data_IF_444793657976
#
_entry.id   IF_444793657976
#
_cell.length_a   1.000
_cell.length_b   1.000
_cell.length_c   1.000
_cell.angle_alpha   90.00
_cell.angle_beta   90.00
_cell.angle_gamma   90.00
#
_symmetry.space_group_name_H-M   'P 1'
#
loop_
_entity.id
_entity.type
_entity.pdbx_description
1 polymer ?
#
# COMPACT_ATOMS: atom_id res chain seq x y z
N UNK A 1 29.06 18.09 -61.61
CA UNK A 1 29.64 19.68 -61.68
C UNK A 1 29.10 20.24 -60.96
N UNK A 2 29.03 20.56 -59.26
CA UNK A 2 30.22 20.96 -59.16
C UNK A 2 30.96 20.83 -57.65
N UNK A 3 32.38 21.26 -57.19
CA UNK A 3 32.88 20.53 -56.34
C UNK A 3 32.98 21.63 -55.02
N UNK A 4 33.75 21.41 -53.97
CA UNK A 4 34.69 22.10 -52.80
C UNK A 4 33.90 23.68 -52.43
N UNK A 5 34.28 23.41 -50.51
CA UNK A 5 35.05 23.28 -49.69
C UNK A 5 34.44 23.59 -48.20
N UNK A 6 35.32 22.50 -47.67
CA UNK A 6 35.98 23.42 -46.22
C UNK A 6 35.47 23.73 -44.95
N UNK A 7 36.01 23.32 -43.99
CA UNK A 7 36.21 23.78 -42.35
C UNK A 7 35.23 23.72 -41.45
N UNK A 8 35.45 22.88 -40.53
CA UNK A 8 34.98 22.21 -38.82
C UNK A 8 35.14 23.07 -38.16
N UNK A 9 34.15 23.46 -37.23
CA UNK A 9 33.85 24.33 -35.94
C UNK A 9 33.38 23.41 -34.94
N UNK A 10 34.31 22.98 -34.12
CA UNK A 10 33.73 23.45 -32.49
C UNK A 10 33.18 24.24 -32.11
N UNK A 11 32.36 24.11 -30.77
CA UNK A 11 31.50 24.92 -30.42
C UNK A 11 30.87 24.24 -29.38
N UNK A 12 31.55 24.31 -28.53
CA UNK A 12 31.44 24.98 -27.07
C UNK A 12 30.56 25.41 -26.50
N UNK A 13 30.17 25.04 -25.99
CA UNK A 13 28.63 25.41 -24.75
C UNK A 13 29.06 25.97 -23.80
N UNK A 14 28.71 27.25 -23.52
CA UNK A 14 28.53 28.02 -22.41
C UNK A 14 28.51 28.10 -21.10
N UNK A 15 29.59 28.74 -20.80
CA UNK A 15 29.50 29.95 -19.88
C UNK A 15 29.25 29.67 -18.19
N UNK A 16 29.70 28.71 -17.80
CA UNK A 16 29.84 29.68 -16.41
C UNK A 16 30.06 30.51 -15.44
N UNK A 17 29.44 31.40 -15.05
CA UNK A 17 29.93 32.34 -14.19
C UNK A 17 30.11 32.17 -13.13
N UNK A 18 31.52 32.74 -12.47
CA UNK A 18 31.60 33.94 -11.97
C UNK A 18 31.38 33.27 -10.33
N UNK A 19 31.68 33.51 -9.05
CA UNK A 19 33.45 34.04 -9.10
C UNK A 19 34.20 34.19 -8.15
N UNK A 20 35.62 33.91 -7.39
CA UNK A 20 36.56 34.32 -7.14
C UNK A 20 36.16 34.01 -5.47
N UNK A 21 37.51 33.58 -4.30
CA UNK A 21 38.98 34.39 -4.34
C UNK A 21 39.50 33.49 -3.07
N UNK A 22 40.66 33.36 -4.24
CA UNK A 22 42.18 32.90 -3.32
C UNK A 22 41.83 33.30 -2.04
N UNK A 23 43.12 32.39 -1.33
CA UNK A 23 44.20 32.39 -1.21
C UNK A 23 44.93 31.50 0.40
N UNK A 24 46.25 30.72 0.41
CA UNK A 24 47.62 31.01 -0.47
C UNK A 24 48.07 30.26 0.67
N UNK A 25 49.30 29.45 -0.11
CA UNK A 25 50.29 28.70 0.51
C UNK A 25 50.81 28.02 1.73
N UNK A 26 51.31 26.97 1.97
CA UNK A 26 52.61 26.69 2.42
C UNK A 26 53.01 27.00 4.03
N UNK A 27 52.99 25.31 4.84
CA UNK A 27 53.59 24.80 5.11
C UNK A 27 54.99 24.67 6.00
N UNK A 28 54.47 23.93 7.43
CA UNK A 28 56.02 23.19 7.87
C UNK A 28 57.08 24.53 8.52
N UNK A 29 57.04 24.36 9.83
CA UNK A 29 58.34 23.86 10.58
C UNK A 29 58.38 24.55 12.19
N UNK A 30 58.84 23.93 12.62
CA UNK A 30 59.11 23.71 14.27
C UNK A 30 58.19 24.09 15.52
N UNK A 31 58.17 22.96 16.40
CA UNK A 31 58.39 22.81 17.66
C UNK A 31 59.18 24.06 18.64
N UNK A 32 58.54 24.74 19.77
CA UNK A 32 59.13 24.84 20.60
C UNK A 32 58.29 25.00 22.00
N UNK A 33 58.48 24.07 22.92
CA UNK A 33 57.88 24.11 24.79
C UNK A 33 58.23 25.71 25.18
N UNK A 34 57.15 26.14 26.11
CA UNK A 34 57.79 26.86 27.34
C UNK A 34 55.82 26.72 28.26
N UNK A 35 56.00 26.28 29.01
CA UNK A 35 55.46 25.91 30.05
C UNK A 35 55.40 27.75 31.12
N UNK A 36 54.50 27.84 31.58
CA UNK A 36 54.20 28.62 32.21
C UNK A 36 52.78 29.02 32.97
N UNK A 37 52.57 28.33 34.16
CA UNK A 37 51.87 28.55 35.60
C UNK A 37 50.66 29.52 35.72
N UNK A 38 49.75 28.20 36.39
CA UNK A 38 49.06 28.61 37.85
C UNK A 38 48.30 30.08 37.84
N UNK A 39 47.37 30.36 37.67
CA UNK A 39 46.91 31.34 38.69
C UNK A 39 45.40 30.96 38.37
N UNK A 40 44.57 30.03 39.71
CA UNK A 40 43.17 30.23 40.35
C UNK A 40 42.22 31.19 40.06
N UNK A 41 41.10 30.60 39.64
CA UNK A 41 39.56 30.95 39.57
C UNK A 41 39.00 30.13 40.01
N UNK A 42 37.80 29.85 40.73
CA UNK A 42 37.13 28.51 41.40
C UNK A 42 36.15 28.54 40.32
N UNK A 43 35.51 27.03 40.25
CA UNK A 43 34.31 26.63 40.30
C UNK A 43 33.33 27.56 39.98
N UNK A 44 32.80 27.07 38.17
CA UNK A 44 30.98 26.64 38.27
C UNK A 44 31.17 25.38 37.09
N UNK A 45 30.79 24.56 38.38
CA UNK A 45 29.75 23.63 37.44
C UNK A 45 28.70 23.71 37.20
N UNK A 46 28.15 23.48 35.87
CA UNK A 46 27.03 23.85 35.39
C UNK A 46 25.97 23.49 36.87
N UNK A 47 24.68 23.94 36.99
CA UNK A 47 23.53 23.43 38.61
C UNK A 47 22.81 22.46 37.58
N UNK A 48 22.50 21.10 38.40
CA UNK A 48 21.93 20.12 38.06
C UNK A 48 20.81 20.29 37.49
N UNK A 49 20.21 21.68 37.52
CA UNK A 49 18.59 22.41 37.32
C UNK A 49 18.54 22.98 35.68
N UNK A 50 19.58 22.77 35.23
CA UNK A 50 19.93 22.83 33.57
C UNK A 50 19.50 21.58 32.86
N UNK A 51 19.29 19.90 33.50
CA UNK A 51 18.60 18.78 32.59
C UNK A 51 17.17 19.38 32.38
N UNK A 52 16.90 19.13 31.96
CA UNK A 52 15.25 19.13 31.22
C UNK A 52 15.08 17.96 31.88
N UNK A 53 14.27 17.75 32.75
CA UNK A 53 13.42 16.57 33.54
C UNK A 53 12.83 16.26 32.69
N UNK A 54 13.10 14.58 32.73
CA UNK A 54 12.49 13.65 31.91
C UNK A 54 10.91 13.48 33.01
N UNK A 55 9.99 13.57 32.13
CA UNK A 55 8.37 13.09 32.99
C UNK A 55 8.48 12.82 33.99
N UNK A 56 7.88 12.74 34.83
CA UNK A 56 7.79 12.23 36.12
C UNK A 56 6.82 11.81 37.09
N UNK A 57 5.49 12.09 36.02
CA UNK A 57 4.09 11.63 36.39
C UNK A 57 3.80 10.57 35.48
N UNK A 58 2.82 9.64 36.29
CA UNK A 58 2.30 8.75 34.57
C UNK A 58 1.26 9.63 34.20
N UNK A 59 0.56 10.60 34.47
CA UNK A 59 -0.33 11.29 33.84
C UNK A 59 0.36 12.05 32.87
N UNK A 60 1.69 12.62 33.01
CA UNK A 60 2.37 13.71 32.24
C UNK A 60 3.22 12.20 31.33
N UNK A 61 3.45 10.91 31.42
CA UNK A 61 3.85 10.43 30.44
C UNK A 61 2.95 9.78 29.93
N UNK A 62 1.77 9.75 30.22
CA UNK A 62 0.29 9.67 29.22
C UNK A 62 -0.60 10.62 28.42
N UNK A 63 0.34 12.23 29.21
CA UNK A 63 -0.37 12.90 27.79
C UNK A 63 0.97 13.65 27.21
N UNK A 64 1.83 12.77 27.44
CA UNK A 64 3.81 13.14 26.34
C UNK A 64 3.51 12.16 24.92
N UNK A 65 2.48 10.75 25.61
CA UNK A 65 2.16 9.96 24.27
C UNK A 65 1.05 10.84 23.69
N UNK A 66 0.39 11.58 23.89
CA UNK A 66 -0.70 11.94 23.21
C UNK A 66 -0.88 13.14 22.50
N UNK A 67 0.14 13.76 22.26
CA UNK A 67 0.54 14.83 21.80
C UNK A 67 1.60 15.10 20.43
N UNK A 68 2.10 13.41 20.05
CA UNK A 68 3.30 14.04 19.08
C UNK A 68 2.74 12.98 17.87
N UNK A 69 1.69 12.20 17.55
CA UNK A 69 1.49 11.65 16.58
C UNK A 69 -0.04 12.00 16.01
N UNK A 70 -0.56 12.49 16.22
CA UNK A 70 -2.51 12.74 15.40
C UNK A 70 -1.67 12.65 13.64
N UNK A 71 -2.15 11.72 13.19
CA UNK A 71 -1.84 11.71 11.69
C UNK A 71 -2.31 13.25 11.05
N UNK A 72 -1.83 14.23 10.47
CA UNK A 72 -2.64 15.54 9.70
C UNK A 72 -3.83 14.29 8.51
N UNK A 73 -4.91 14.59 8.76
CA UNK A 73 -5.80 13.87 7.68
C UNK A 73 -5.65 15.18 6.59
N UNK A 74 -5.45 14.25 5.76
CA UNK A 74 -5.06 15.08 4.45
C UNK A 74 -6.62 14.73 3.81
N UNK A 75 -6.93 16.29 3.07
CA UNK A 75 -8.27 16.05 2.42
C UNK A 75 -7.97 16.03 0.74
N UNK A 76 -8.48 14.84 0.04
CA UNK A 76 -8.07 14.82 -1.28
C UNK A 76 -9.38 15.57 -1.92
N UNK A 77 -9.05 16.81 -2.74
CA UNK A 77 -10.74 17.13 -3.17
C UNK A 77 -10.46 17.40 -4.46
N UNK A 78 -9.85 16.65 -5.79
CA UNK A 78 -9.66 16.65 -6.66
C UNK A 78 -9.54 14.92 -6.96
N UNK A 79 -9.95 14.44 -8.12
CA UNK A 79 -9.42 12.85 -9.00
C UNK A 79 -9.04 12.51 -10.40
N UNK A 80 -8.12 12.90 -10.97
CA UNK A 80 -8.36 13.07 -12.32
C UNK A 80 -7.81 11.50 -13.05
N UNK A 81 -8.04 11.12 -14.04
CA UNK A 81 -8.15 10.12 -14.71
C UNK A 81 -7.63 10.17 -16.20
N UNK A 82 -5.97 9.66 -16.76
CA UNK A 82 -5.25 10.10 -18.02
C UNK A 82 -5.28 9.18 -18.34
N UNK A 83 -5.57 8.45 -19.22
CA UNK A 83 -5.49 6.99 -20.29
C UNK A 83 -4.13 7.43 -21.14
N UNK A 84 -3.50 6.37 -20.95
CA UNK A 84 -2.23 6.49 -21.70
C UNK A 84 -2.04 5.29 -23.00
N UNK A 85 -1.22 5.35 -23.59
CA UNK A 85 -1.19 4.02 -24.61
C UNK A 85 -1.22 2.68 -24.09
N UNK A 86 -0.54 2.84 -22.77
CA UNK A 86 -0.70 1.19 -22.06
C UNK A 86 -0.92 0.93 -20.71
N UNK A 87 -1.76 1.93 -20.63
CA UNK A 87 -2.42 1.98 -19.52
C UNK A 87 -3.29 3.14 -18.63
N UNK A 88 -3.48 3.80 -17.25
CA UNK A 88 -3.81 4.60 -16.63
C UNK A 88 -3.37 5.59 -15.82
N UNK A 89 -2.99 6.94 -15.70
CA UNK A 89 -2.36 7.89 -14.80
C UNK A 89 -3.97 8.23 -13.86
N UNK A 90 -3.50 7.99 -12.78
CA UNK A 90 -4.39 8.74 -11.50
C UNK A 90 -4.17 9.56 -10.99
N UNK A 91 -4.13 11.04 -10.69
CA UNK A 91 -3.82 11.90 -10.43
C UNK A 91 -4.52 12.21 -9.00
N UNK A 92 -4.41 12.00 -7.62
CA UNK A 92 -5.39 12.48 -6.23
C UNK A 92 -4.46 14.09 -6.06
N UNK A 93 -5.13 15.08 -5.87
CA UNK A 93 -4.94 16.35 -5.35
C UNK A 93 -5.26 16.54 -4.25
N UNK A 94 -4.62 16.72 -3.32
CA UNK A 94 -5.08 17.14 -1.99
C UNK A 94 -5.88 18.83 -1.64
N UNK A 95 -5.95 19.18 -0.83
CA UNK A 95 -6.19 20.54 -0.57
C UNK A 95 -4.91 21.17 0.03
N UNK A 96 -3.98 20.95 1.14
CA UNK A 96 -3.05 21.16 1.79
C UNK A 96 -2.29 20.09 2.00
N UNK A 97 -1.06 19.72 2.36
CA UNK A 97 -0.06 18.83 2.81
C UNK A 97 0.33 17.72 1.81
N UNK A 98 0.83 16.66 2.33
CA UNK A 98 1.65 15.78 1.17
C UNK A 98 0.87 14.53 1.73
N UNK A 99 -0.01 13.21 0.56
CA UNK A 99 -0.65 12.44 1.05
C UNK A 99 0.73 11.29 1.58
N UNK A 100 0.17 10.28 2.28
CA UNK A 100 1.07 9.59 2.55
C UNK A 100 1.05 7.88 1.25
N UNK A 101 2.36 7.61 1.55
CA UNK A 101 2.13 6.60 0.39
C UNK A 101 1.25 5.59 0.53
N UNK A 102 0.39 5.07 -0.83
CA UNK A 102 -0.35 4.24 -0.58
C UNK A 102 0.23 3.14 -0.39
N UNK A 103 -0.70 1.78 0.41
CA UNK A 103 -0.62 0.73 0.27
C UNK A 103 -1.32 0.00 -0.84
N UNK A 104 -0.57 -1.04 -1.62
CA UNK A 104 -0.89 -1.51 -2.75
C UNK A 104 -1.33 -3.17 -2.48
N UNK A 105 -2.20 -4.03 -2.61
CA UNK A 105 -2.72 -5.44 -2.80
C UNK A 105 -3.71 -5.45 -3.64
N UNK A 106 -3.15 -7.11 -4.22
CA UNK A 106 -3.87 -7.14 -5.46
C UNK A 106 -5.19 -8.68 -4.73
N UNK A 107 -6.43 -8.10 -5.34
CA UNK A 107 -7.49 -9.60 -4.74
C UNK A 107 -8.09 -9.74 -6.14
N UNK A 108 -7.82 -11.24 -6.51
CA UNK A 108 -8.52 -11.63 -7.65
C UNK A 108 -8.11 -10.27 -8.64
N UNK A 109 -8.60 -9.72 -9.67
CA UNK A 109 -8.51 -9.13 -10.90
C UNK A 109 -8.46 -7.00 -10.58
N UNK A 110 -8.45 -6.61 -8.99
CA UNK A 110 -8.64 -5.97 -8.83
C UNK A 110 -7.58 -5.34 -7.92
N UNK A 111 -6.66 -4.44 -8.12
CA UNK A 111 -5.76 -3.74 -7.24
C UNK A 111 -6.45 -2.86 -6.44
N UNK A 112 -6.31 -3.04 -5.42
CA UNK A 112 -6.95 -2.18 -4.04
C UNK A 112 -5.55 -1.58 -3.49
N UNK A 113 -5.65 -0.17 -3.31
CA UNK A 113 -4.31 1.05 -2.99
C UNK A 113 -5.24 1.83 -1.57
N UNK A 114 -4.77 1.58 -0.81
CA UNK A 114 -5.10 2.01 0.67
C UNK A 114 -3.72 3.16 1.04
N UNK A 115 -4.74 4.14 1.13
CA UNK A 115 -4.27 5.72 1.73
C UNK A 115 -4.52 6.04 3.09
N UNK A 116 -3.42 5.61 3.92
CA UNK A 116 -3.80 6.23 5.26
C UNK A 116 -3.81 7.39 5.50
N UNK A 117 -4.09 7.80 6.27
CA UNK A 117 -4.06 9.66 6.80
C UNK A 117 -4.73 10.59 5.76
N UNK A 118 -5.89 10.08 5.32
CA UNK A 118 -6.65 10.73 4.22
C UNK A 118 -7.95 10.89 3.66
N UNK A 119 -8.59 12.25 3.65
CA UNK A 119 -10.24 11.61 3.25
C UNK A 119 -10.58 12.15 1.96
N UNK A 120 -11.01 11.66 1.65
CA UNK A 120 -11.75 12.20 0.26
C UNK A 120 -12.61 13.17 0.15
N UNK A 121 -12.97 14.02 -0.29
CA UNK A 121 -13.98 15.48 0.18
C UNK A 121 -13.75 15.62 -1.29
N UNK A 122 -15.01 15.08 -2.14
CA UNK A 122 -14.96 16.53 -3.54
C UNK A 122 -16.32 16.87 -3.35
N UNK A 123 -16.29 18.34 -4.33
CA UNK A 123 -17.15 19.16 -4.00
C UNK A 123 -18.96 18.59 -5.00
N UNK A 124 -18.48 17.57 -5.20
CA UNK A 124 -19.98 17.20 -5.90
C UNK A 124 -21.02 16.04 -5.63
N UNK A 125 -19.73 14.95 -4.62
CA UNK A 125 -19.85 13.92 -4.45
C UNK A 125 -19.27 13.11 -3.55
N UNK A 126 -19.11 12.24 -3.06
CA UNK A 126 -18.81 11.38 -1.27
C UNK A 126 -17.55 10.57 -1.73
N UNK A 127 -17.71 10.15 -3.40
CA UNK A 127 -17.20 8.54 -3.83
C UNK A 127 -16.76 9.35 -5.51
N UNK A 128 -15.77 8.52 -6.27
CA UNK A 128 -15.04 8.67 -7.57
C UNK A 128 -15.70 7.12 -7.80
N UNK A 129 -16.28 7.17 -9.15
CA UNK A 129 -16.29 5.98 -9.84
C UNK A 129 -16.34 6.55 -11.44
N UNK A 130 -15.25 5.54 -12.37
CA UNK A 130 -15.19 5.48 -13.79
C UNK A 130 -15.22 4.34 -14.04
N UNK A 131 -16.36 4.07 -15.07
CA UNK A 131 -16.23 2.89 -15.63
C UNK A 131 -16.03 2.92 -17.23
N UNK A 132 -14.60 2.04 -17.23
CA UNK A 132 -14.16 1.75 -18.85
C UNK A 132 -13.42 3.19 -19.02
N UNK A 133 -12.42 3.34 -18.36
CA UNK A 133 -11.48 4.52 -18.26
C UNK A 133 -10.78 4.41 -19.78
N UNK A 134 -10.15 3.20 -19.60
CA UNK A 134 -9.18 2.31 -20.36
C UNK A 134 -9.63 0.93 -21.42
N UNK A 135 -9.33 0.72 -22.63
CA UNK A 135 -9.92 -1.07 -23.34
C UNK A 135 -9.46 -1.72 -22.46
N UNK A 136 -7.82 -1.86 -21.37
CA UNK A 136 -7.96 -2.95 -20.55
C UNK A 136 -7.94 -2.52 -18.77
N UNK A 137 -8.20 -1.63 -18.15
CA UNK A 137 -9.07 -1.19 -17.34
C UNK A 137 -10.67 -1.49 -16.97
N UNK A 138 -11.43 -2.16 -16.35
CA UNK A 138 -12.92 -2.26 -16.40
C UNK A 138 -13.54 -1.17 -15.59
N UNK A 139 -12.96 -0.51 -14.34
CA UNK A 139 -13.68 -0.07 -13.24
C UNK A 139 -13.15 0.39 -12.35
N UNK A 140 -12.64 2.19 -12.11
CA UNK A 140 -12.03 2.10 -10.72
C UNK A 140 -13.34 2.97 -10.06
N UNK A 141 -12.87 3.03 -9.07
CA UNK A 141 -13.25 3.47 -7.52
C UNK A 141 -12.85 4.01 -6.79
N UNK A 142 -13.03 5.41 -5.98
CA UNK A 142 -12.25 5.93 -5.19
C UNK A 142 -13.45 6.25 -3.76
N UNK A 143 -13.06 6.05 -2.80
CA UNK A 143 -14.24 5.59 -1.31
C UNK A 143 -13.06 5.77 -0.43
N UNK A 144 -14.47 6.74 0.43
CA UNK A 144 -13.24 6.77 2.20
C UNK A 144 -13.99 5.64 2.43
N UNK A 145 -13.03 4.93 3.41
CA UNK A 145 -12.62 3.81 4.34
C UNK A 145 -13.09 4.34 6.04
N UNK A 146 -13.63 3.37 6.97
CA UNK A 146 -13.12 3.88 8.68
C UNK A 146 -11.73 4.19 8.56
N UNK A 147 -11.56 4.84 9.75
CA UNK A 147 -10.40 5.34 10.31
C UNK A 147 -9.15 5.92 9.40
N UNK A 148 -10.01 6.75 8.57
CA UNK A 148 -9.52 8.23 7.65
C UNK A 148 -8.48 7.53 6.86
N UNK A 149 -8.96 6.42 5.96
CA UNK A 149 -8.56 5.74 5.14
C UNK A 149 -9.27 6.10 3.55
N UNK A 150 -8.52 6.56 2.83
CA UNK A 150 -9.32 6.11 1.18
C UNK A 150 -8.70 4.77 0.30
N UNK A 151 -9.92 4.10 0.12
CA UNK A 151 -9.50 3.56 -1.11
C UNK A 151 -9.58 3.38 -2.48
N UNK A 152 -9.00 3.35 -3.08
CA UNK A 152 -8.65 3.27 -4.88
C UNK A 152 -8.70 1.84 -5.35
N UNK A 153 -10.01 1.18 -5.73
CA UNK A 153 -9.72 0.14 -6.25
C UNK A 153 -10.16 0.76 -7.84
N UNK A 154 -9.25 -0.54 -8.30
CA UNK A 154 -9.08 -0.35 -9.90
C UNK A 154 -9.18 -1.85 -10.48
N UNK A 155 -9.94 -2.62 -11.06
CA UNK A 155 -10.20 -3.56 -11.93
C UNK A 155 -10.04 -3.71 -13.19
N UNK A 156 -8.97 -4.64 -13.20
CA UNK A 156 -8.60 -4.77 -15.00
C UNK A 156 -10.38 -5.62 -15.71
N UNK A 157 -10.13 -5.74 -17.05
CA UNK A 157 -10.68 -6.49 -17.53
C UNK A 157 -10.16 -7.69 -17.74
N UNK A 158 -9.25 -8.56 -17.62
CA UNK A 158 -8.53 -9.62 -18.23
C UNK A 158 -7.36 -10.20 -17.05
N UNK A 159 -7.21 -9.55 -16.50
CA UNK A 159 -6.00 -9.48 -15.62
C UNK A 159 -5.51 -8.33 -14.91
N UNK A 160 -5.55 -8.44 -13.22
CA UNK A 160 -5.18 -7.58 -11.98
C UNK A 160 -4.36 -6.74 -12.76
N UNK A 161 -4.62 -5.25 -12.66
CA UNK A 161 -3.44 -4.07 -12.99
C UNK A 161 -2.12 -4.02 -11.99
N UNK A 162 -0.95 -4.29 -12.42
CA UNK A 162 -0.03 -3.62 -11.75
C UNK A 162 -0.04 -1.88 -11.36
N UNK A 163 0.30 -1.09 -10.05
CA UNK A 163 0.76 0.22 -10.47
C UNK A 163 1.73 0.71 -9.38
N UNK A 164 2.25 1.45 -10.02
CA UNK A 164 3.46 2.17 -9.25
C UNK A 164 2.85 3.74 -8.01
N UNK A 165 3.09 3.37 -7.38
CA UNK A 165 2.93 4.88 -6.49
C UNK A 165 3.60 6.03 -6.40
N UNK A 166 3.75 6.84 -6.76
CA UNK A 166 4.58 8.24 -6.57
C UNK A 166 3.74 8.92 -5.75
N UNK A 167 4.51 9.50 -4.20
CA UNK A 167 3.84 10.61 -3.60
C UNK A 167 4.80 11.78 -4.24
N UNK A 168 3.97 13.17 -4.34
CA UNK A 168 4.53 14.42 -4.83
C UNK A 168 4.12 15.21 -3.79
N UNK A 169 4.29 16.28 -3.76
CA UNK A 169 4.44 17.37 -2.74
C UNK A 169 2.88 18.11 -3.24
N UNK A 170 2.60 17.62 -4.34
CA UNK A 170 1.31 18.64 -5.12
C UNK A 170 -0.10 17.15 -5.01
N UNK A 171 0.11 16.39 -4.50
CA UNK A 171 -0.24 14.69 -4.81
C UNK A 171 0.02 13.35 -4.52
N UNK A 172 -0.59 12.47 -4.98
CA UNK A 172 -0.45 10.93 -5.45
C UNK A 172 -0.37 10.79 -6.66
N UNK A 173 0.49 10.13 -7.32
CA UNK A 173 0.55 9.14 -8.70
C UNK A 173 0.53 8.20 -8.82
N UNK A 174 -0.69 8.07 -9.23
CA UNK A 174 -0.51 6.18 -9.99
C UNK A 174 -0.26 5.97 -11.20
N UNK A 175 0.77 5.42 -11.66
CA UNK A 175 0.68 4.81 -13.21
C UNK A 175 0.54 3.43 -12.62
N UNK A 176 -0.79 3.51 -13.52
CA UNK A 176 -1.33 1.97 -13.86
C UNK A 176 -0.85 0.82 -14.78
N UNK A 177 -0.32 -0.16 -14.91
CA UNK A 177 -0.13 -0.73 -16.32
C UNK A 177 -0.78 -1.98 -16.39
N UNK A 178 -1.40 -3.04 -17.53
CA UNK A 178 -1.40 -3.92 -17.78
C UNK A 178 -0.22 -4.82 -17.89
N UNK A 179 0.64 -6.07 -17.48
CA UNK A 179 1.48 -6.58 -18.37
C UNK A 179 0.70 -7.98 -18.76
N UNK A 180 0.32 -8.14 -19.83
CA UNK A 180 -0.25 -9.13 -20.21
C UNK A 180 0.43 -10.82 -20.06
N UNK A 181 0.11 -11.07 -19.09
CA UNK A 181 0.61 -12.36 -18.29
C UNK A 181 1.59 -12.26 -16.98
N UNK A 182 1.43 -11.43 -16.56
CA UNK A 182 1.81 -11.53 -14.84
C UNK A 182 1.04 -11.96 -14.39
N UNK A 183 0.94 -13.61 -13.93
CA UNK A 183 0.24 -13.90 -12.95
C UNK A 183 1.07 -14.03 -11.57
N UNK A 184 0.40 -12.97 -10.68
CA UNK A 184 1.27 -12.89 -9.46
C UNK A 184 1.41 -14.35 -8.26
N UNK A 185 2.79 -14.31 -8.41
CA UNK A 185 2.72 -15.36 -7.28
C UNK A 185 3.00 -14.81 -6.33
N UNK A 186 1.54 -14.69 -5.44
CA UNK A 186 1.35 -14.39 -4.70
C UNK A 186 2.13 -15.11 -3.23
N UNK A 187 2.49 -14.09 -2.35
CA UNK A 187 2.92 -14.34 -0.88
C UNK A 187 2.11 -15.67 -0.22
N UNK A 188 2.11 -16.37 -0.39
CA UNK A 188 1.57 -17.46 0.83
C UNK A 188 1.83 -16.99 1.83
N UNK A 189 0.87 -16.04 2.57
CA UNK A 189 0.68 -15.84 3.44
C UNK A 189 -0.79 -16.66 4.01
N UNK A 190 -0.96 -17.91 4.53
CA UNK A 190 -1.79 -18.89 4.98
C UNK A 190 -2.60 -18.37 5.72
N UNK A 191 -3.57 -17.28 5.46
CA UNK A 191 -5.14 -16.68 5.25
C UNK A 191 -5.67 -17.63 5.51
N UNK A 192 -6.31 -18.73 5.91
CA UNK A 192 -7.36 -19.68 5.71
C UNK A 192 -8.56 -18.92 5.34
N UNK A 193 -9.55 -19.02 4.01
CA UNK A 193 -10.48 -18.48 3.74
C UNK A 193 -11.56 -18.59 4.44
N UNK A 194 -11.71 -17.87 5.60
CA UNK A 194 -13.02 -18.35 6.49
C UNK A 194 -13.88 -18.02 5.97
N UNK A 195 -14.91 -18.46 5.41
CA UNK A 195 -15.88 -18.25 4.66
C UNK A 195 -17.07 -18.37 5.46
N UNK A 196 -17.72 -16.90 6.25
CA UNK A 196 -18.47 -17.32 7.37
C UNK A 196 -19.68 -16.77 6.40
N UNK A 197 -20.58 -18.25 6.42
CA UNK A 197 -22.48 -17.95 5.65
C UNK A 197 -23.12 -17.81 6.61
N UNK A 198 -23.95 -16.40 6.78
CA UNK A 198 -24.43 -16.30 7.82
C UNK A 198 -25.84 -16.79 6.94
N UNK A 199 -26.02 -17.49 6.44
CA UNK A 199 -27.45 -17.81 6.13
C UNK A 199 -28.77 -18.28 7.28
N UNK A 200 -28.72 -17.40 8.18
CA UNK A 200 -30.45 -17.53 9.06
C UNK A 200 -29.93 -15.71 9.87
N UNK A 201 -31.34 -15.16 9.58
CA UNK A 201 -31.41 -14.00 10.51
C UNK A 201 -32.51 -14.34 11.81
N UNK A 202 -31.24 -14.75 12.95
CA UNK A 202 -31.54 -14.38 14.12
C UNK A 202 -30.15 -15.11 15.17
N UNK A 203 -29.41 -14.13 16.22
CA UNK A 203 -28.38 -14.51 16.65
C UNK A 203 -28.65 -15.29 17.92
N UNK A 204 -27.54 -16.84 17.70
CA UNK A 204 -27.46 -17.83 18.66
C UNK A 204 -25.83 -17.54 18.94
N UNK A 205 -25.17 -18.40 20.35
CA UNK A 205 -24.18 -17.70 20.89
C UNK A 205 -23.38 -19.19 20.11
N UNK A 206 -21.98 -19.14 20.72
CA UNK A 206 -20.72 -19.36 19.36
C UNK A 206 -20.52 -20.75 20.58
N UNK A 207 -20.83 -21.14 21.34
CA UNK A 207 -20.33 -22.42 22.57
C UNK A 207 -20.89 -23.52 21.63
N UNK A 208 -20.81 -24.41 22.11
CA UNK A 208 -21.22 -26.16 21.61
C UNK A 208 -21.98 -26.06 20.38
N UNK A 209 -21.29 -26.55 19.36
CA UNK A 209 -21.64 -27.24 18.09
C UNK A 209 -19.80 -27.93 17.83
N UNK A 210 -19.84 -29.09 18.33
CA UNK A 210 -18.74 -29.99 17.60
C UNK A 210 -19.24 -30.09 15.90
N UNK A 211 -18.80 -29.38 15.04
CA UNK A 211 -18.62 -30.17 13.68
C UNK A 211 -18.10 -31.14 13.48
N UNK A 212 -18.04 -31.94 12.98
CA UNK A 212 -16.81 -33.33 12.36
C UNK A 212 -17.00 -32.55 10.98
N UNK A 213 -15.43 -31.75 10.94
CA UNK A 213 -15.02 -31.77 9.22
C UNK A 213 -13.95 -33.29 8.79
N UNK A 214 -14.36 -33.61 7.61
CA UNK A 214 -13.47 -34.78 7.56
C UNK A 214 -12.97 -33.91 6.01
N UNK A 215 -11.46 -33.66 5.39
CA UNK A 215 -11.18 -33.57 4.52
C UNK A 215 -10.35 -34.82 3.69
N UNK A 216 -10.47 -34.93 1.98
CA UNK A 216 -10.06 -36.10 1.12
C UNK A 216 -9.27 -35.32 0.68
N UNK A 217 -7.77 -35.27 0.43
CA UNK A 217 -7.47 -34.98 -0.49
C UNK A 217 -7.53 -36.01 -2.14
N UNK A 218 -7.09 -35.21 -3.17
CA UNK A 218 -6.97 -36.13 -4.38
C UNK A 218 -6.06 -37.26 -4.23
N UNK A 219 -5.01 -37.49 -3.48
CA UNK A 219 -4.03 -38.53 -3.45
C UNK A 219 -5.21 -39.74 -2.96
N UNK A 220 -5.25 -39.29 -1.62
CA UNK A 220 -6.17 -40.49 -0.93
C UNK A 220 -7.38 -40.77 -1.59
N UNK A 221 -8.12 -39.61 -2.24
CA UNK A 221 -9.37 -40.63 -3.09
C UNK A 221 -9.19 -41.27 -4.64
N UNK A 222 -7.50 -41.14 -5.12
CA UNK A 222 -7.25 -42.36 -6.08
C UNK A 222 -6.78 -43.47 -5.02
N UNK A 223 -5.78 -43.62 -4.28
CA UNK A 223 -5.57 -44.78 -3.49
C UNK A 223 -6.71 -45.25 -2.94
N UNK A 224 -7.77 -44.44 -2.82
CA UNK A 224 -9.04 -45.16 -1.94
C UNK A 224 -9.85 -45.93 -2.69
N UNK A 225 -9.75 -45.41 -4.68
CA UNK A 225 -10.43 -45.73 -5.25
C UNK A 225 -12.24 -45.50 -5.64
N UNK A 226 -11.91 -43.98 -4.49
CA UNK A 226 -13.33 -43.51 -4.48
C UNK A 226 -13.97 -42.80 -5.60
N UNK A 227 -15.17 -43.01 -6.40
CA UNK A 227 -15.41 -43.36 -7.70
C UNK A 227 -17.11 -42.36 -7.82
N UNK A 228 -17.54 -42.82 -6.21
CA UNK A 228 -18.83 -42.29 -6.32
C UNK A 228 -19.20 -41.63 -4.88
N UNK A 229 -20.21 -40.83 -4.66
CA UNK A 229 -20.70 -40.24 -3.03
C UNK A 229 -21.03 -41.46 -2.30
N UNK A 230 -21.34 -42.92 -2.81
CA UNK A 230 -21.85 -43.56 -1.85
C UNK A 230 -20.42 -44.27 -1.36
N UNK A 231 -19.39 -44.32 -1.94
CA UNK A 231 -18.16 -44.82 -1.61
C UNK A 231 -17.44 -43.45 -0.24
N UNK A 232 -17.42 -42.75 -0.45
CA UNK A 232 -17.17 -41.32 0.56
C UNK A 232 -18.69 -41.84 2.04
N UNK A 233 -19.69 -42.17 1.29
CA UNK A 233 -20.34 -42.29 3.18
C UNK A 233 -20.05 -43.33 3.29
N UNK A 234 -19.43 -44.47 3.13
CA UNK A 234 -18.87 -45.66 3.94
C UNK A 234 -17.69 -45.37 4.72
N UNK A 235 -16.58 -44.20 4.69
CA UNK A 235 -15.82 -44.34 5.16
C UNK A 235 -16.02 -42.84 6.13
N UNK A 236 -17.27 -41.75 5.98
CA UNK A 236 -17.07 -40.60 7.07
C UNK A 236 -17.92 -40.91 8.00
N UNK A 237 -17.79 -40.95 9.24
CA UNK A 237 -18.98 -41.27 10.42
C UNK A 237 -19.99 -40.44 10.17
N UNK A 238 -21.19 -40.24 10.50
CA UNK A 238 -21.98 -39.67 10.66
C UNK A 238 -22.53 -39.36 9.30
N UNK A 239 -21.96 -39.57 8.47
CA UNK A 239 -22.24 -38.71 6.81
C UNK A 239 -23.34 -39.74 5.97
N UNK A 240 -24.66 -39.40 5.77
CA UNK A 240 -25.18 -40.36 4.79
C UNK A 240 -26.02 -39.64 3.57
N UNK A 241 -25.98 -40.28 2.30
CA UNK A 241 -26.04 -40.11 1.18
C UNK A 241 -27.64 -40.69 0.80
N UNK A 242 -28.20 -39.85 0.54
CA UNK A 242 -29.84 -40.35 -0.24
C UNK A 242 -29.71 -40.13 -1.88
N UNK A 243 -29.71 -40.94 -2.94
CA UNK A 243 -29.77 -41.30 -4.15
C UNK A 243 -31.01 -40.90 -4.16
N UNK A 244 -31.35 -39.54 -4.79
CA UNK A 244 -32.67 -39.50 -5.32
C UNK A 244 -32.69 -39.80 -6.74
N UNK A 245 -33.09 -41.34 -7.24
CA UNK A 245 -33.58 -41.56 -7.99
C UNK A 245 -34.75 -42.24 -8.06
N UNK A 246 -35.81 -41.18 -8.23
CA UNK A 246 -36.73 -41.45 -8.23
C UNK A 246 -37.61 -40.32 -8.73
N UNK A 247 -38.40 -40.53 -10.54
CA UNK A 247 -38.66 -40.38 -11.02
C UNK A 247 -40.33 -39.15 -10.84
N UNK A 248 -40.18 -37.92 -10.26
CA UNK A 248 -41.32 -37.58 -10.28
C UNK A 248 -41.96 -36.64 -11.28
N UNK A 249 -42.72 -37.63 -11.36
CA UNK A 249 -43.87 -36.56 -12.56
C UNK A 249 -44.67 -35.74 -11.77
N UNK A 250 -44.63 -34.15 -11.80
CA UNK A 250 -45.42 -33.18 -11.62
C UNK A 250 -46.99 -33.11 -12.77
N UNK A 251 -47.88 -33.51 -11.86
CA UNK A 251 -48.63 -32.91 -12.45
C UNK A 251 -49.59 -31.13 -12.08
N UNK A 252 -49.63 -31.18 -13.20
CA UNK A 252 -50.83 -29.49 -12.80
C UNK A 252 -52.24 -29.85 -13.21
N UNK A 253 -52.86 -29.57 -12.38
CA UNK A 253 -54.48 -29.25 -12.12
C UNK A 253 -55.34 -28.24 -12.51
#
# INVERSE_FOLDING_TARGET
>A
MNKLYLLGSLGVASAVWSVACQSVYAETVRSYSKESSSEKVRTETPALSEMEHPATSVAEWLSQVSEADSPAVTQIIDVQLNATETGLTIVLNPSEGSLSPASTSVVGNALIADIPDATLALPDTDEFQSVNPTDEIAFVTVSNLPNNTVRVAITGVEAAPTAEVISEATGLVFNVSLEEGAIATEQTEDDTLQIVVTAQRTEEDLQDVPISITVLTEEQIEDAGITTLDDISQRTPNFAVFSATGNRFFNFY
#
